data_IF_715405001703
#
_entry.id   IF_715405001703
#
_cell.length_a   1.000
_cell.length_b   1.000
_cell.length_c   1.000
_cell.angle_alpha   90.00
_cell.angle_beta   90.00
_cell.angle_gamma   90.00
#
_symmetry.space_group_name_H-M   'P 1'
#
loop_
_entity.id
_entity.type
_entity.pdbx_description
1 polymer ?
#
# COMPACT_ATOMS: atom_id res chain seq x y z
N UNK A 1 87.45 13.70 22.11
CA UNK A 1 86.42 13.35 22.54
C UNK A 1 85.08 13.15 21.77
N UNK A 2 83.92 12.67 21.70
CA UNK A 2 83.33 12.16 20.70
C UNK A 2 81.86 12.26 21.52
N UNK A 3 80.77 13.03 21.47
CA UNK A 3 79.84 13.20 21.83
C UNK A 3 78.35 12.40 21.11
N UNK A 4 78.14 11.52 22.35
CA UNK A 4 76.80 10.66 21.74
C UNK A 4 75.62 11.44 22.04
N UNK A 5 74.76 11.47 20.96
CA UNK A 5 73.77 12.65 20.83
C UNK A 5 72.63 10.92 21.17
N UNK A 6 71.41 11.09 22.09
CA UNK A 6 70.30 10.21 22.37
C UNK A 6 68.99 9.79 21.48
N UNK A 7 69.13 8.96 20.67
CA UNK A 7 68.07 8.27 20.04
C UNK A 7 66.71 8.70 20.79
N UNK A 8 65.85 9.59 20.73
CA UNK A 8 63.99 9.80 20.91
C UNK A 8 63.73 8.68 20.60
N UNK A 9 63.23 7.78 20.85
CA UNK A 9 62.50 6.59 19.99
C UNK A 9 60.78 6.91 20.49
N UNK A 10 60.34 7.99 19.32
CA UNK A 10 59.07 8.19 19.84
C UNK A 10 57.66 6.98 19.15
N UNK A 11 57.43 7.08 20.63
CA UNK A 11 56.04 5.67 20.38
C UNK A 11 55.17 6.37 19.92
N UNK A 12 54.33 6.53 18.74
CA UNK A 12 53.33 6.47 18.19
C UNK A 12 52.16 5.28 18.79
N UNK A 13 51.49 5.66 19.77
CA UNK A 13 49.93 4.75 20.12
C UNK A 13 49.36 5.19 18.87
N UNK A 14 48.92 4.34 17.70
CA UNK A 14 48.13 4.41 17.53
C UNK A 14 46.61 4.23 18.37
N UNK A 15 45.29 5.00 18.40
CA UNK A 15 44.24 4.44 19.36
C UNK A 15 43.60 3.65 18.13
N UNK A 16 43.26 2.40 17.97
CA UNK A 16 42.34 1.56 17.10
C UNK A 16 41.26 1.72 18.18
N UNK A 17 40.55 3.12 17.43
CA UNK A 17 38.84 3.06 17.79
C UNK A 17 38.50 1.90 17.77
N UNK A 18 37.36 1.25 18.16
CA UNK A 18 36.57 0.06 17.58
C UNK A 18 35.50 0.65 16.70
N UNK A 19 35.50 0.18 15.53
CA UNK A 19 34.82 0.64 14.29
C UNK A 19 33.37 -0.45 15.56
N UNK A 20 32.26 -0.13 15.92
CA UNK A 20 31.32 -0.87 16.43
C UNK A 20 30.57 -0.36 14.94
N UNK A 21 30.44 -1.71 14.34
CA UNK A 21 29.70 -2.26 13.12
C UNK A 21 28.39 -2.09 13.92
N UNK A 22 27.56 -0.98 13.04
CA UNK A 22 26.27 -1.10 13.20
C UNK A 22 25.77 -2.17 12.49
N UNK A 23 25.14 -3.17 13.38
CA UNK A 23 24.33 -4.11 12.79
C UNK A 23 23.31 -3.83 11.73
N UNK A 24 23.36 -4.32 10.42
CA UNK A 24 22.31 -3.19 9.63
C UNK A 24 20.69 -3.67 9.91
N UNK A 25 20.51 -3.09 9.86
CA UNK A 25 18.78 -3.45 10.29
C UNK A 25 17.83 -4.20 9.42
N UNK A 26 17.21 -5.39 10.05
CA UNK A 26 16.35 -5.74 9.72
C UNK A 26 15.43 -6.27 9.69
N UNK A 27 14.67 -5.51 8.32
CA UNK A 27 13.13 -5.30 8.64
C UNK A 27 12.57 -5.80 7.99
N UNK A 28 11.34 -6.39 8.16
CA UNK A 28 9.66 -7.46 7.77
C UNK A 28 8.89 -5.85 7.97
N UNK A 29 8.14 -6.06 6.80
CA UNK A 29 7.40 -5.10 6.26
C UNK A 29 6.19 -5.53 6.15
N UNK A 30 4.87 -5.10 6.35
CA UNK A 30 3.53 -5.56 6.59
C UNK A 30 2.54 -5.00 5.74
N UNK A 31 2.13 -4.92 5.01
CA UNK A 31 1.10 -4.10 4.20
C UNK A 31 1.68 -3.27 2.90
N UNK A 32 1.27 -3.91 1.92
CA UNK A 32 1.62 -2.70 0.33
C UNK A 32 1.92 -1.85 0.20
N UNK A 33 1.27 -0.72 0.95
CA UNK A 33 1.53 0.49 1.21
C UNK A 33 2.68 0.86 2.25
N UNK A 34 2.54 -0.11 3.39
CA UNK A 34 4.11 0.16 4.23
C UNK A 34 5.69 0.04 3.23
N UNK A 35 5.08 -1.10 2.43
CA UNK A 35 6.48 -1.48 1.96
C UNK A 35 6.54 -0.74 0.58
N UNK A 36 5.98 -0.37 0.07
CA UNK A 36 6.14 1.13 -1.37
C UNK A 36 6.59 2.27 -0.42
N UNK A 37 6.43 2.66 0.54
CA UNK A 37 7.05 4.05 1.17
C UNK A 37 7.93 3.91 1.21
N UNK A 38 8.40 2.24 2.63
CA UNK A 38 9.77 1.95 2.94
C UNK A 38 10.47 1.69 1.90
N UNK A 39 10.58 1.30 0.56
CA UNK A 39 11.39 1.53 -0.45
C UNK A 39 11.62 2.68 -1.09
N UNK A 40 10.26 3.67 -1.49
CA UNK A 40 10.89 5.20 -1.49
C UNK A 40 11.43 5.89 -0.78
N UNK A 41 11.50 5.64 0.41
CA UNK A 41 12.48 6.28 1.31
C UNK A 41 14.07 6.01 1.54
N UNK A 42 14.32 4.59 0.53
CA UNK A 42 15.48 3.82 0.28
C UNK A 42 16.00 2.91 1.35
N UNK A 43 15.19 2.43 2.04
CA UNK A 43 14.82 1.41 3.09
C UNK A 43 14.71 -0.30 2.30
N UNK A 44 15.02 -0.01 1.11
CA UNK A 44 14.99 -1.47 0.49
C UNK A 44 16.23 -2.53 0.24
N UNK A 45 16.85 -2.41 0.79
CA UNK A 45 18.28 -3.32 1.22
C UNK A 45 18.10 -3.80 2.56
N UNK A 46 17.38 -3.27 3.81
CA UNK A 46 17.38 -3.63 4.31
C UNK A 46 16.28 -3.71 4.41
N UNK A 47 14.85 -4.23 3.91
CA UNK A 47 13.79 -5.40 4.50
C UNK A 47 14.46 -6.46 3.81
N UNK A 48 14.51 -6.96 4.54
CA UNK A 48 14.43 -8.55 4.77
C UNK A 48 13.04 -9.77 4.19
N UNK A 49 12.04 -9.31 4.38
CA UNK A 49 10.94 -10.10 4.23
C UNK A 49 9.80 -9.11 4.26
N UNK A 50 8.24 -9.16 3.12
CA UNK A 50 7.61 -8.74 3.26
C UNK A 50 6.14 -9.75 3.25
N UNK A 51 5.14 -9.27 3.30
CA UNK A 51 3.62 -9.51 3.56
C UNK A 51 3.29 -9.62 1.70
N UNK A 52 2.19 -11.01 1.31
CA UNK A 52 1.74 -10.85 0.24
C UNK A 52 0.79 -9.67 -0.38
N UNK A 53 0.44 -8.65 0.04
CA UNK A 53 -0.16 -7.82 -0.27
C UNK A 53 0.93 -6.68 -1.15
N UNK A 54 2.33 -6.62 -0.40
CA UNK A 54 3.19 -6.12 -0.90
C UNK A 54 4.54 -6.21 -2.25
N UNK A 55 3.23 -5.59 -3.21
CA UNK A 55 4.01 -6.41 -4.51
C UNK A 55 4.41 -5.20 -5.47
N UNK A 56 4.91 -3.91 -5.08
CA UNK A 56 5.45 -2.84 -5.23
C UNK A 56 6.69 -2.35 -4.60
N UNK A 57 7.72 -1.67 -5.19
CA UNK A 57 8.00 -1.70 -6.17
C UNK A 57 8.81 -3.60 -7.09
N UNK A 58 8.81 -3.92 -7.73
CA UNK A 58 8.68 -5.47 -8.71
C UNK A 58 9.92 -6.33 -7.80
N UNK A 59 11.06 -5.26 -6.90
CA UNK A 59 11.87 -5.72 -6.57
C UNK A 59 11.64 -6.56 -5.26
N UNK A 60 10.36 -5.83 -4.91
CA UNK A 60 9.87 -6.27 -3.37
C UNK A 60 9.57 -7.97 -3.62
N UNK A 61 9.10 -8.48 -4.63
CA UNK A 61 8.05 -9.94 -4.75
C UNK A 61 9.64 -11.16 -5.15
N UNK A 62 10.77 -10.66 -5.18
CA UNK A 62 12.04 -11.47 -4.56
C UNK A 62 12.41 -11.83 -3.07
N UNK A 63 11.43 -11.00 -2.33
CA UNK A 63 11.58 -10.82 -0.73
C UNK A 63 10.98 -12.26 -0.90
N UNK A 64 11.55 -13.13 0.66
CA UNK A 64 10.65 -13.91 1.39
C UNK A 64 9.18 -13.61 1.72
N UNK A 65 8.14 -13.97 1.73
CA UNK A 65 6.73 -13.80 2.24
C UNK A 65 6.24 -14.52 3.27
N UNK A 66 5.86 -13.24 4.10
CA UNK A 66 5.39 -13.49 5.69
C UNK A 66 4.05 -14.10 5.19
N UNK A 67 3.29 -14.39 4.47
CA UNK A 67 2.06 -14.33 4.12
C UNK A 67 1.18 -13.37 4.21
N UNK A 68 -0.28 -13.48 4.23
CA UNK A 68 -1.32 -12.52 4.16
C UNK A 68 -1.30 -11.45 5.47
N UNK A 69 -1.13 -10.42 5.54
CA UNK A 69 -0.98 -9.56 6.31
C UNK A 69 -2.46 -9.67 7.66
N UNK A 70 -3.61 -10.11 7.16
CA UNK A 70 -4.50 -10.83 7.95
C UNK A 70 -4.74 -12.34 8.36
N UNK A 71 -3.94 -12.94 8.07
CA UNK A 71 -3.55 -13.80 8.84
C UNK A 71 -1.93 -14.53 8.84
N UNK A 72 -1.39 -13.52 9.61
CA UNK A 72 0.10 -13.54 10.20
C UNK A 72 0.55 -14.56 11.31
N UNK A 73 1.66 -15.38 10.99
CA UNK A 73 2.49 -16.05 12.06
C UNK A 73 3.75 -15.77 12.84
N UNK A 74 3.48 -15.82 13.84
CA UNK A 74 4.97 -15.16 14.60
C UNK A 74 5.56 -15.70 14.50
N UNK A 75 5.94 -17.14 14.53
CA UNK A 75 7.03 -17.66 14.18
C UNK A 75 7.79 -17.09 12.85
N UNK A 76 6.49 -17.73 12.01
CA UNK A 76 7.69 -17.36 10.57
C UNK A 76 8.24 -16.24 10.34
N UNK A 77 7.45 -14.97 11.09
CA UNK A 77 8.66 -13.97 10.89
C UNK A 77 10.05 -13.70 12.04
N UNK A 78 9.63 -14.45 13.07
CA UNK A 78 10.90 -14.63 13.91
C UNK A 78 11.92 -15.69 13.30
N UNK A 79 11.47 -16.05 12.79
CA UNK A 79 12.52 -17.11 11.77
C UNK A 79 13.14 -16.29 10.78
N UNK A 80 13.56 -15.34 10.46
CA UNK A 80 13.79 -14.52 9.88
C UNK A 80 14.67 -13.09 10.39
N UNK A 81 14.58 -13.24 11.95
CA UNK A 81 15.70 -12.49 12.88
C UNK A 81 15.25 -11.01 12.73
N UNK A 82 14.29 -10.47 12.69
CA UNK A 82 14.03 -9.35 12.31
C UNK A 82 14.84 -8.30 13.37
N UNK A 83 14.95 -6.81 12.87
CA UNK A 83 15.47 -6.22 14.63
C UNK A 83 13.92 -5.06 14.22
N UNK A 84 13.06 -4.57 13.31
CA UNK A 84 12.12 -3.41 13.22
C UNK A 84 11.35 -4.67 12.33
N UNK A 85 9.81 -4.57 12.79
CA UNK A 85 8.60 -5.14 11.76
C UNK A 85 8.28 -3.55 11.63
N UNK A 86 7.65 -3.08 10.16
CA UNK A 86 6.68 -1.70 9.78
C UNK A 86 5.51 -2.76 9.61
N UNK A 87 4.78 -2.15 10.40
CA UNK A 87 3.29 -2.86 10.39
C UNK A 87 2.27 -2.07 9.71
N UNK A 88 1.11 -2.49 9.03
CA UNK A 88 -0.19 -1.37 9.26
C UNK A 88 -0.91 -2.07 10.12
N UNK A 89 -1.67 -1.09 10.91
CA UNK A 89 -2.60 -1.31 11.67
C UNK A 89 -3.92 -2.12 11.45
N UNK A 90 -3.79 -2.45 10.40
CA UNK A 90 -4.90 -3.14 9.21
C UNK A 90 -4.56 -4.74 9.74
N UNK A 91 -3.47 -4.97 10.28
CA UNK A 91 -2.35 -6.15 10.16
C UNK A 91 -3.79 -7.51 11.15
N UNK A 92 -3.93 -8.91 10.62
CA UNK A 92 -4.42 -9.57 11.89
C UNK A 92 -3.70 -10.99 11.78
N UNK A 93 -4.12 -11.36 12.67
CA UNK A 93 -4.63 -11.31 14.30
C UNK A 93 -3.72 -10.14 14.80
N UNK A 94 -4.05 -9.33 15.35
CA UNK A 94 -3.07 -8.49 16.84
C UNK A 94 -2.65 -9.09 17.77
N UNK A 95 -2.80 -9.96 18.34
CA UNK A 95 -2.24 -11.25 19.24
C UNK A 95 -0.86 -11.43 18.19
N UNK A 96 -0.34 -11.52 17.14
CA UNK A 96 0.93 -12.11 16.43
C UNK A 96 1.89 -10.39 16.67
N UNK A 97 1.05 -9.37 16.61
CA UNK A 97 2.27 -8.29 16.30
C UNK A 97 2.67 -7.91 17.95
N UNK A 98 1.61 -8.34 19.10
CA UNK A 98 2.04 -8.39 20.72
C UNK A 98 2.64 -9.88 21.04
N UNK A 99 2.84 -10.43 20.54
CA UNK A 99 3.88 -11.92 20.40
C UNK A 99 5.08 -11.35 19.88
N UNK A 100 5.71 -10.60 18.76
CA UNK A 100 6.56 -9.99 17.78
C UNK A 100 7.21 -9.06 18.81
N UNK A 101 6.70 -8.14 19.78
CA UNK A 101 6.78 -7.24 20.52
C UNK A 101 7.62 -7.93 22.35
N UNK A 102 6.73 -9.07 22.33
CA UNK A 102 7.04 -9.48 23.79
C UNK A 102 8.71 -10.62 23.64
N UNK A 103 8.64 -11.03 22.38
CA UNK A 103 9.94 -11.11 21.90
C UNK A 103 11.28 -10.28 21.48
N UNK A 104 10.98 -9.09 21.51
CA UNK A 104 12.12 -8.18 21.88
C UNK A 104 12.19 -7.49 20.85
N UNK A 105 11.39 -7.86 19.30
CA UNK A 105 11.30 -7.33 18.20
C UNK A 105 10.72 -5.59 18.24
N UNK A 106 11.96 -4.68 18.08
CA UNK A 106 10.59 -3.46 17.61
C UNK A 106 9.47 -3.23 16.40
N UNK A 107 8.51 -3.33 16.76
CA UNK A 107 6.81 -3.16 16.34
C UNK A 107 6.57 -1.76 16.08
N UNK A 108 6.43 -0.78 14.96
CA UNK A 108 6.04 0.11 14.41
C UNK A 108 4.88 -0.07 13.88
N UNK A 109 3.69 0.28 14.14
CA UNK A 109 2.40 0.09 13.92
C UNK A 109 1.98 1.57 12.94
N UNK A 110 1.80 1.60 11.66
CA UNK A 110 1.35 2.55 10.60
C UNK A 110 -0.14 2.72 11.05
N UNK A 111 -0.43 3.67 10.65
CA UNK A 111 -2.01 4.04 10.64
C UNK A 111 -2.31 3.21 9.67
N UNK A 112 -3.12 2.67 9.91
CA UNK A 112 -5.06 1.94 8.62
C UNK A 112 -5.91 3.01 7.81
N UNK A 113 -5.91 4.30 8.38
CA UNK A 113 -6.98 4.91 7.48
C UNK A 113 -7.03 4.88 6.21
N UNK A 114 -7.83 4.36 5.29
CA UNK A 114 -8.08 4.35 4.20
C UNK A 114 -8.57 5.81 3.46
N UNK A 115 -7.62 6.99 3.21
CA UNK A 115 -8.37 8.13 3.20
C UNK A 115 -6.81 8.63 2.67
N UNK A 116 -6.85 9.69 1.46
CA UNK A 116 -5.97 10.33 0.59
C UNK A 116 -5.03 11.34 1.46
N UNK A 117 -5.65 11.57 2.57
CA UNK A 117 -5.18 12.30 3.45
C UNK A 117 -4.25 11.93 4.71
N UNK A 118 -4.37 10.88 4.69
CA UNK A 118 -3.66 9.96 5.51
C UNK A 118 -1.92 9.66 5.04
N UNK A 119 -1.85 9.37 3.99
CA UNK A 119 -0.55 8.74 3.68
C UNK A 119 0.70 9.77 4.03
N UNK A 120 0.64 11.14 3.96
CA UNK A 120 1.33 11.91 4.46
C UNK A 120 2.16 11.80 6.28
N UNK A 121 0.88 10.87 6.84
CA UNK A 121 0.91 10.53 8.09
C UNK A 121 1.77 9.43 8.33
N UNK A 122 1.48 8.12 7.48
CA UNK A 122 2.29 7.20 7.03
C UNK A 122 3.64 7.58 6.72
N UNK A 123 3.66 8.25 5.46
CA UNK A 123 5.30 8.36 5.49
C UNK A 123 6.20 8.53 6.45
N UNK A 124 5.23 9.95 7.54
CA UNK A 124 6.10 10.22 8.53
C UNK A 124 6.44 9.48 9.39
N UNK A 125 5.71 8.13 10.00
CA UNK A 125 5.96 7.63 11.21
C UNK A 125 6.90 6.55 10.78
N UNK A 126 6.58 5.89 8.96
CA UNK A 126 8.07 4.49 8.33
C UNK A 126 8.93 5.71 8.39
N UNK A 127 9.25 6.67 8.37
CA UNK A 127 10.84 7.69 7.94
C UNK A 127 11.10 7.71 9.03
N UNK A 128 10.61 8.15 10.30
CA UNK A 128 11.03 8.45 11.58
C UNK A 128 11.53 6.89 12.35
N UNK A 129 10.65 5.85 12.01
CA UNK A 129 11.00 4.44 11.88
C UNK A 129 12.40 3.94 11.62
N UNK A 130 13.01 4.57 10.82
CA UNK A 130 13.93 4.14 10.06
C UNK A 130 14.88 5.29 9.74
N UNK A 131 14.66 6.50 10.73
CA UNK A 131 15.69 7.61 10.94
C UNK A 131 15.86 8.54 9.27
N UNK A 132 14.76 8.57 8.40
CA UNK A 132 15.33 9.14 7.30
C UNK A 132 13.78 10.18 7.38
N UNK A 133 13.45 10.97 8.53
CA UNK A 133 12.71 11.85 8.49
C UNK A 133 12.75 13.20 7.65
N UNK A 134 13.69 13.43 7.21
CA UNK A 134 13.60 14.29 6.11
C UNK A 134 13.97 13.99 4.71
N UNK A 135 13.87 12.89 4.66
CA UNK A 135 13.28 12.16 3.18
C UNK A 135 11.85 11.77 3.49
N UNK A 136 11.18 11.55 4.60
CA UNK A 136 9.71 11.29 4.47
C UNK A 136 9.45 12.90 4.52
N UNK A 137 9.39 13.91 5.01
CA UNK A 137 8.91 15.15 4.46
C UNK A 137 9.37 15.55 3.18
N UNK A 138 9.98 15.18 2.53
CA UNK A 138 10.17 15.83 0.74
C UNK A 138 8.96 14.49 0.15
N UNK A 139 9.04 13.47 0.47
CA UNK A 139 8.21 12.64 0.12
C UNK A 139 6.98 12.91 0.26
N UNK A 140 6.26 13.42 1.58
CA UNK A 140 4.99 13.85 1.54
C UNK A 140 4.53 15.03 1.12
N UNK A 141 5.50 15.74 0.48
CA UNK A 141 5.36 17.21 -0.19
C UNK A 141 5.45 17.11 -1.10
N UNK A 142 5.75 15.83 -1.87
CA UNK A 142 5.62 15.40 -3.30
C UNK A 142 3.91 14.91 -3.25
N UNK A 143 3.98 13.69 -2.94
CA UNK A 143 2.50 13.09 -2.30
C UNK A 143 1.29 14.41 -2.38
N UNK A 144 1.45 15.57 -1.34
CA UNK A 144 0.46 16.74 -1.17
C UNK A 144 0.36 17.17 -3.01
N UNK A 145 1.62 17.27 -3.62
CA UNK A 145 1.72 17.97 -4.74
C UNK A 145 1.12 17.57 -5.66
N UNK A 146 1.27 16.21 -5.88
CA UNK A 146 0.26 14.92 -7.03
C UNK A 146 -0.94 15.08 -6.75
N UNK A 147 -1.38 14.89 -5.33
CA UNK A 147 -2.78 14.91 -5.02
C UNK A 147 -3.30 16.20 -5.75
N UNK A 148 -2.84 17.45 -5.11
CA UNK A 148 -3.43 18.89 -5.33
C UNK A 148 -3.31 18.66 -7.02
N UNK A 149 -2.53 18.38 -8.12
CA UNK A 149 -2.84 18.73 -8.76
C UNK A 149 -4.07 17.82 -9.93
N UNK A 150 -5.33 16.93 -9.07
CA UNK A 150 -6.30 15.84 -9.61
C UNK A 150 -7.33 16.95 -9.26
N UNK A 151 -8.18 17.31 -10.13
CA UNK A 151 -9.08 18.07 -10.29
C UNK A 151 -9.88 17.63 -9.22
N UNK A 152 -11.07 17.72 -8.44
CA UNK A 152 -11.67 17.34 -7.00
C UNK A 152 -13.04 17.61 -7.24
N UNK A 153 -13.44 18.62 -8.36
CA UNK A 153 -14.83 19.54 -8.51
C UNK A 153 -16.08 18.06 -8.73
N UNK A 154 -16.92 17.96 -8.30
CA UNK A 154 -17.97 17.25 -8.18
C UNK A 154 -18.55 16.90 -9.95
N UNK A 155 -18.67 15.63 -10.23
CA UNK A 155 -18.99 15.18 -11.26
C UNK A 155 -20.54 14.37 -10.79
N UNK A 156 -21.39 14.02 -11.57
CA UNK A 156 -22.75 13.34 -11.64
C UNK A 156 -22.29 11.67 -12.37
N UNK A 157 -21.25 11.27 -12.08
CA UNK A 157 -20.29 10.42 -12.62
C UNK A 157 -20.46 8.89 -11.90
N UNK A 158 -21.64 7.71 -11.78
CA UNK A 158 -21.85 7.01 -11.23
C UNK A 158 -21.04 5.70 -11.09
N UNK A 159 -19.78 5.31 -10.15
CA UNK A 159 -18.94 4.15 -10.45
C UNK A 159 -19.35 3.27 -9.52
N UNK A 160 -19.34 2.10 -10.39
CA UNK A 160 -19.88 0.88 -9.38
C UNK A 160 -18.66 -0.04 -9.66
N UNK A 161 -17.84 0.01 -8.02
CA UNK A 161 -16.39 -0.60 -8.19
C UNK A 161 -17.06 -2.60 -8.19
N UNK A 162 -16.40 -3.37 -8.50
CA UNK A 162 -16.59 -4.65 -8.62
C UNK A 162 -15.14 -5.20 -7.99
N UNK A 163 -15.22 -6.25 -6.72
CA UNK A 163 -14.29 -6.81 -6.49
C UNK A 163 -14.44 -8.16 -6.17
N UNK A 164 -13.36 -8.86 -7.43
CA UNK A 164 -13.22 -10.07 -7.60
C UNK A 164 -11.88 -10.23 -7.13
N UNK A 165 -11.83 -11.88 -6.69
CA UNK A 165 -10.09 -12.33 -6.45
C UNK A 165 -10.44 -14.57 -6.30
N UNK A 166 -9.52 -14.80 -6.73
CA UNK A 166 -8.79 -16.21 -5.74
C UNK A 166 -10.53 -17.48 -6.07
N UNK A 167 -11.39 -16.71 -7.12
CA UNK A 167 -12.68 -17.73 -6.88
C UNK A 167 -13.53 -17.35 -6.39
N UNK A 168 -13.61 -16.23 -5.61
CA UNK A 168 -15.21 -15.69 -4.78
C UNK A 168 -15.93 -14.84 -5.84
N UNK A 169 -17.09 -14.91 -5.11
CA UNK A 169 -18.06 -14.83 -5.78
C UNK A 169 -17.82 -13.19 -6.24
N UNK A 170 -18.15 -12.51 -7.73
CA UNK A 170 -17.96 -11.10 -7.90
C UNK A 170 -18.83 -10.29 -6.59
N UNK A 171 -18.02 -9.12 -5.95
CA UNK A 171 -19.02 -8.56 -4.70
C UNK A 171 -18.59 -6.84 -5.64
N UNK A 172 -20.19 -5.89 -4.66
CA UNK A 172 -19.86 -4.89 -5.14
C UNK A 172 -19.39 -3.82 -3.96
N UNK A 173 -18.80 -2.93 -4.29
CA UNK A 173 -18.23 -1.75 -2.74
C UNK A 173 -19.43 -0.84 -2.25
N UNK A 174 -19.66 -1.57 -1.45
CA UNK A 174 -20.46 -0.51 -0.71
C UNK A 174 -19.95 0.94 -0.28
N UNK A 175 -20.49 1.68 1.05
CA UNK A 175 -20.10 2.34 1.27
C UNK A 175 -18.99 2.08 2.48
N UNK A 176 -18.58 3.00 3.20
CA UNK A 176 -17.10 2.13 3.95
C UNK A 176 -16.29 1.66 3.85
N UNK A 177 -16.20 1.27 2.59
CA UNK A 177 -15.13 0.50 1.40
C UNK A 177 -13.95 1.54 1.54
N UNK A 178 -12.57 0.88 1.08
CA UNK A 178 -11.56 1.37 0.31
C UNK A 178 -11.85 1.83 -1.19
N UNK A 179 -12.92 1.59 -2.12
CA UNK A 179 -13.01 1.59 -3.24
C UNK A 179 -14.55 3.02 -3.19
N UNK A 180 -15.05 3.20 -2.16
CA UNK A 180 -16.22 4.12 -1.68
C UNK A 180 -15.48 5.44 -1.43
N UNK A 181 -14.34 5.31 -0.64
CA UNK A 181 -13.06 6.86 -0.26
C UNK A 181 -12.16 6.87 -1.90
N UNK A 182 -12.08 5.95 -2.05
CA UNK A 182 -11.52 6.53 -3.63
C UNK A 182 -12.33 7.22 -4.31
N UNK A 183 -13.49 6.33 -4.77
CA UNK A 183 -14.47 7.27 -5.28
C UNK A 183 -14.61 8.41 -5.42
N UNK A 184 -15.41 8.74 -3.57
CA UNK A 184 -15.31 10.11 -3.47
C UNK A 184 -14.54 11.28 -3.64
N UNK A 185 -13.27 10.65 -3.57
CA UNK A 185 -11.64 11.91 -3.72
C UNK A 185 -11.58 12.11 -4.93
N UNK A 186 -12.43 11.17 -6.11
CA UNK A 186 -12.11 11.68 -7.41
C UNK A 186 -13.32 12.57 -7.28
N UNK A 187 -14.18 12.88 -6.73
CA UNK A 187 -15.63 13.87 -6.79
C UNK A 187 -16.80 13.24 -7.33
N UNK A 188 -16.80 12.01 -7.35
CA UNK A 188 -18.07 10.88 -7.95
C UNK A 188 -18.62 10.23 -6.90
N UNK A 189 -19.28 9.96 -7.58
CA UNK A 189 -20.41 8.86 -6.87
C UNK A 189 -20.51 7.54 -6.78
N UNK A 190 -19.87 7.04 -5.43
CA UNK A 190 -20.56 5.64 -5.32
C UNK A 190 -22.07 5.04 -5.88
N UNK A 191 -22.04 4.21 -7.12
CA UNK A 191 -23.63 3.86 -7.54
C UNK A 191 -23.96 2.96 -6.21
N UNK A 192 -22.88 1.94 -5.62
CA UNK A 192 -24.25 1.09 -4.64
C UNK A 192 -24.07 2.43 -3.25
N UNK A 193 -25.07 2.24 -2.80
CA UNK A 193 -25.40 3.89 -1.77
C UNK A 193 -26.22 3.47 -0.60
N UNK A 194 -26.61 1.69 -1.07
CA UNK A 194 -27.71 1.82 0.05
C UNK A 194 -26.88 0.32 1.21
N UNK A 195 -25.58 0.39 0.78
CA UNK A 195 -25.14 -0.45 2.39
C UNK A 195 -24.00 -0.45 2.53
N UNK A 196 -23.18 -0.82 3.58
CA UNK A 196 -21.75 -0.52 3.90
C UNK A 196 -21.07 -1.98 3.50
N UNK A 197 -19.99 -2.11 3.30
CA UNK A 197 -18.91 -2.81 3.16
C UNK A 197 -19.17 -3.57 1.74
N UNK A 198 -18.99 -4.89 1.40
CA UNK A 198 -19.26 -5.93 0.38
C UNK A 198 -19.96 -6.46 -0.08
N UNK A 199 -20.54 -6.83 -1.05
CA UNK A 199 -22.11 -7.63 -0.90
C UNK A 199 -21.88 -7.95 -2.28
N UNK A 200 -22.22 -9.38 -2.52
CA UNK A 200 -22.46 -10.31 -3.78
C UNK A 200 -22.96 -9.50 -4.35
N UNK A 201 -22.36 -9.59 -5.78
CA UNK A 201 -23.75 -9.14 -6.54
C UNK A 201 -24.54 -9.02 -6.98
N UNK A 202 -25.88 -8.41 -7.24
CA UNK A 202 -27.11 -8.89 -7.85
C UNK A 202 -27.84 -8.24 -9.06
N UNK A 203 -28.51 -8.72 -9.74
CA UNK A 203 -28.50 -8.32 -11.21
C UNK A 203 -29.76 -7.24 -10.38
N UNK A 204 -30.81 -7.30 -9.69
CA UNK A 204 -31.48 -6.08 -9.46
C UNK A 204 -30.76 -4.88 -9.44
N UNK A 205 -30.10 -4.83 -7.77
CA UNK A 205 -28.86 -4.06 -7.52
C UNK A 205 -28.09 -3.40 -8.75
N UNK A 206 -27.34 -4.18 -9.61
CA UNK A 206 -26.51 -3.43 -10.43
C UNK A 206 -27.32 -2.88 -11.20
N UNK A 207 -28.15 -3.58 -11.99
CA UNK A 207 -29.47 -2.17 -12.59
C UNK A 207 -29.92 -1.44 -12.12
N UNK A 208 -30.48 -1.32 -11.04
CA UNK A 208 -31.07 0.36 -10.18
C UNK A 208 -29.84 0.65 -10.07
N UNK A 209 -29.01 0.43 -9.48
CA UNK A 209 -27.46 1.56 -9.43
C UNK A 209 -27.40 2.60 -10.71
N UNK A 210 -27.84 1.98 -12.15
CA UNK A 210 -27.17 2.65 -12.88
C UNK A 210 -25.71 3.31 -13.02
N UNK A 211 -24.41 2.37 -13.35
CA UNK A 211 -23.44 3.15 -13.07
C UNK A 211 -23.18 3.67 -14.72
N UNK A 212 -22.24 4.15 -14.17
CA UNK A 212 -22.10 5.18 -15.60
C UNK A 212 -20.39 4.72 -15.72
N UNK A 213 -19.90 4.33 -15.31
CA UNK A 213 -18.05 3.84 -15.27
C UNK A 213 -18.14 2.37 -14.13
N UNK A 214 -17.93 1.50 -14.87
CA UNK A 214 -17.38 -0.09 -14.09
C UNK A 214 -15.56 0.15 -13.85
N UNK A 215 -15.61 0.34 -12.56
CA UNK A 215 -14.11 0.38 -11.89
C UNK A 215 -14.00 -1.37 -11.21
N UNK A 216 -12.71 -1.72 -11.73
CA UNK A 216 -12.26 -3.03 -11.46
C UNK A 216 -10.41 -3.37 -11.20
N UNK A 217 -9.87 -3.72 -10.29
CA UNK A 217 -8.78 -4.19 -10.61
C UNK A 217 -8.07 -4.80 -11.31
N UNK A 218 -6.78 -4.80 -11.80
CA UNK A 218 -6.25 -6.16 -12.30
C UNK A 218 -6.21 -7.39 -12.13
N UNK A 219 -6.38 -7.53 -10.51
CA UNK A 219 -6.14 -8.75 -10.24
C UNK A 219 -7.89 -9.40 -10.24
N UNK A 220 -8.72 -8.49 -10.19
CA UNK A 220 -9.88 -8.81 -10.43
C UNK A 220 -10.55 -8.93 -11.58
N UNK A 221 -9.90 -8.34 -13.28
CA UNK A 221 -9.74 -8.69 -14.20
C UNK A 221 -9.75 -9.85 -14.60
N UNK A 222 -8.35 -10.44 -13.48
CA UNK A 222 -7.69 -11.76 -13.82
C UNK A 222 -8.67 -12.92 -13.46
N UNK A 223 -8.75 -12.41 -12.23
CA UNK A 223 -9.48 -13.90 -11.86
C UNK A 223 -11.04 -14.49 -12.25
N UNK A 224 -11.73 -13.26 -13.07
CA UNK A 224 -12.32 -13.53 -13.56
C UNK A 224 -12.71 -14.28 -14.88
N UNK A 225 -11.70 -14.06 -15.52
CA UNK A 225 -11.00 -14.60 -17.08
C UNK A 225 -10.74 -13.85 -17.66
N UNK A 226 -10.85 -12.22 -17.40
CA UNK A 226 -10.63 -11.66 -18.36
C UNK A 226 -11.90 -9.95 -18.49
N UNK A 227 -11.30 -8.90 -19.65
CA UNK A 227 -11.66 -7.94 -19.33
C UNK A 227 -13.69 -8.13 -20.03
N UNK A 228 -13.75 -9.08 -21.42
CA UNK A 228 -14.77 -9.35 -21.84
C UNK A 228 -16.03 -10.39 -20.79
N UNK A 229 -15.63 -10.55 -19.97
CA UNK A 229 -16.61 -11.36 -18.99
C UNK A 229 -16.85 -10.40 -17.84
N UNK A 230 -16.03 -9.32 -17.75
CA UNK A 230 -17.30 -8.31 -16.67
C UNK A 230 -18.40 -7.84 -17.44
N UNK A 231 -18.50 -8.02 -18.67
CA UNK A 231 -20.08 -7.64 -19.34
C UNK A 231 -20.88 -8.78 -19.21
N UNK A 232 -21.09 -10.10 -18.55
CA UNK A 232 -21.24 -11.13 -18.34
C UNK A 232 -21.59 -10.86 -16.72
N UNK A 233 -21.39 -10.54 -15.77
CA UNK A 233 -21.79 -10.14 -14.86
C UNK A 233 -23.29 -9.55 -14.59
N UNK A 234 -23.43 -10.11 -13.03
CA UNK A 234 -24.99 -10.05 -13.22
C UNK A 234 -25.55 -8.46 -13.37
N UNK A 235 -26.78 -8.38 -14.53
CA UNK A 235 -27.55 -7.01 -14.62
C UNK A 235 -26.46 -5.80 -15.47
N UNK A 236 -25.13 -5.90 -15.40
CA UNK A 236 -23.68 -5.41 -16.02
C UNK A 236 -24.40 -4.67 -17.53
N UNK A 237 -24.63 -5.58 -18.85
CA UNK A 237 -24.81 -5.15 -19.49
C UNK A 237 -25.94 -4.46 -19.65
N UNK A 238 -27.40 -3.96 -19.35
CA UNK A 238 -28.04 -3.32 -19.06
C UNK A 238 -28.12 -1.89 -18.93
N UNK A 239 -26.38 -2.19 -17.70
CA UNK A 239 -26.38 -0.41 -17.80
C UNK A 239 -25.86 0.34 -18.58
N UNK A 240 -25.82 1.43 -17.96
CA UNK A 240 -25.24 2.73 -18.69
C UNK A 240 -23.68 2.17 -19.28
N UNK A 241 -22.81 1.96 -17.99
CA UNK A 241 -21.49 1.57 -18.06
C UNK A 241 -21.10 0.13 -18.63
N UNK A 242 -22.05 -0.32 -18.92
CA UNK A 242 -22.50 -2.12 -20.24
C UNK A 242 -22.32 -1.63 -20.93
N UNK A 243 -23.70 -0.90 -21.44
CA UNK A 243 -24.02 -0.66 -23.03
C UNK A 243 -22.87 0.30 -23.62
N UNK A 244 -22.04 0.76 -23.00
CA UNK A 244 -21.02 2.12 -23.74
C UNK A 244 -19.71 1.07 -23.30
N UNK A 245 -19.36 0.21 -22.88
CA UNK A 245 -18.50 -0.65 -22.30
C UNK A 245 -17.31 0.31 -21.49
N UNK A 246 -18.02 1.00 -20.73
CA UNK A 246 -17.10 2.39 -20.06
C UNK A 246 -16.51 1.50 -19.08
N UNK A 247 -15.23 0.95 -19.07
CA UNK A 247 -14.37 0.34 -18.19
C UNK A 247 -13.65 1.15 -17.38
N UNK A 248 -12.43 1.13 -16.26
CA UNK A 248 -11.56 1.70 -16.09
C UNK A 248 -11.09 0.59 -15.12
N UNK A 249 -9.59 -0.08 -15.24
CA UNK A 249 -9.15 -0.98 -14.50
C UNK A 249 -7.63 -0.73 -14.57
N UNK A 250 -7.22 -0.73 -12.99
CA UNK A 250 -6.66 -0.31 -11.89
C UNK A 250 -5.33 -1.07 -11.38
N UNK A 251 -4.24 -0.87 -10.83
CA UNK A 251 -3.20 -1.80 -10.06
C UNK A 251 -3.95 -1.81 -8.72
N UNK A 252 -4.11 -3.07 -8.03
CA UNK A 252 -4.85 -3.41 -6.62
C UNK A 252 -4.71 -2.16 -5.67
N UNK A 253 -3.11 -2.46 -5.72
CA UNK A 253 -2.38 -1.40 -4.72
C UNK A 253 -2.30 -0.09 -4.84
N UNK A 254 -2.21 0.49 -5.49
CA UNK A 254 -2.65 1.82 -6.45
C UNK A 254 -4.09 2.58 -6.10
N UNK A 255 -5.17 1.60 -6.24
CA UNK A 255 -6.04 2.08 -6.29
C UNK A 255 -6.70 1.88 -4.61
N UNK A 256 -6.34 0.77 -4.05
CA UNK A 256 -7.14 0.60 -2.50
C UNK A 256 -6.14 0.38 -1.49
N UNK A 257 -5.07 0.18 -1.65
CA UNK A 257 -3.75 0.59 -1.04
C UNK A 257 -3.50 1.52 0.01
N UNK A 258 -3.75 2.98 -0.56
CA UNK A 258 -3.57 4.64 0.05
C UNK A 258 -1.95 4.40 0.36
N UNK A 259 -1.97 4.41 -0.73
CA UNK A 259 -0.04 4.09 -0.90
C UNK A 259 0.52 5.74 -1.75
N UNK A 260 1.56 5.52 -2.17
CA UNK A 260 2.66 6.31 -2.82
C UNK A 260 1.76 6.58 -4.47
N UNK A 261 1.19 5.41 -5.04
CA UNK A 261 0.62 5.36 -6.14
C UNK A 261 -1.27 6.00 -6.34
N UNK A 262 -1.37 6.45 -5.17
CA UNK A 262 -2.79 6.81 -4.81
C UNK A 262 -3.37 7.98 -5.69
N UNK A 263 -2.19 8.88 -5.93
CA UNK A 263 -2.64 10.01 -6.89
C UNK A 263 -2.95 9.65 -7.99
N UNK A 264 -2.12 8.65 -8.61
CA UNK A 264 -2.25 8.07 -9.94
C UNK A 264 -2.98 7.65 -10.42
N UNK A 265 -3.28 6.60 -9.64
CA UNK A 265 -5.01 5.90 -9.86
C UNK A 265 -6.50 6.94 -9.46
N UNK A 266 -6.34 7.94 -8.80
CA UNK A 266 -7.01 8.64 -8.34
C UNK A 266 -7.19 9.93 -9.79
N UNK A 267 -6.45 9.90 -10.48
CA UNK A 267 -5.98 11.09 -12.02
C UNK A 267 -6.97 10.14 -12.89
N UNK A 268 -6.18 8.88 -12.71
CA UNK A 268 -6.99 7.85 -13.83
C UNK A 268 -8.09 7.69 -13.79
N UNK A 269 -8.67 7.58 -12.68
CA UNK A 269 -10.71 7.43 -12.58
C UNK A 269 -10.87 8.67 -12.43
N UNK A 270 -10.87 9.75 -11.96
CA UNK A 270 -10.87 11.25 -12.45
C UNK A 270 -11.03 11.19 -13.88
N UNK A 271 -9.81 11.06 -14.86
CA UNK A 271 -9.79 11.22 -16.41
C UNK A 271 -10.89 10.34 -16.86
N UNK A 272 -10.81 9.27 -16.57
CA UNK A 272 -12.17 8.17 -17.37
C UNK A 272 -13.67 8.47 -16.56
N UNK A 273 -14.02 8.90 -15.63
CA UNK A 273 -15.54 9.90 -15.63
C UNK A 273 -15.57 11.19 -16.69
N UNK A 274 -14.50 12.02 -16.96
CA UNK A 274 -14.61 12.88 -17.29
C UNK A 274 -14.72 12.76 -19.06
N UNK A 275 -14.29 11.64 -19.83
CA UNK A 275 -14.58 11.22 -20.97
C UNK A 275 -16.24 10.56 -21.12
N UNK A 276 -16.77 11.23 -21.96
CA UNK A 276 -17.97 10.95 -22.33
C UNK A 276 -18.58 9.29 -23.42
#
# INVERSE_FOLDING_TARGET
MIASLPRRLALCIALAFPLAAVAAERIVSIGGDVTEIAFALGAGDEVVARDSTSLHPAAVQKLPDVGYMRQLNAEGILALKPTLILSTELAEPALVLKQLEDSGVKVVRIPGDTTVQAVPEKISVIADAINRSSQGKQLAERYQQQLAAIANTPLPVKVLFVMSHGGITPMAAGQQTAADAIIRAAGLKNAMQGFSRYRPLSQEGVIASEPDLLLVTTDGVRSIGGQENLWLLPGMALTPAGKNRRVLIVDDMALLGFGLETPQALGLLRKAAEQK
#
